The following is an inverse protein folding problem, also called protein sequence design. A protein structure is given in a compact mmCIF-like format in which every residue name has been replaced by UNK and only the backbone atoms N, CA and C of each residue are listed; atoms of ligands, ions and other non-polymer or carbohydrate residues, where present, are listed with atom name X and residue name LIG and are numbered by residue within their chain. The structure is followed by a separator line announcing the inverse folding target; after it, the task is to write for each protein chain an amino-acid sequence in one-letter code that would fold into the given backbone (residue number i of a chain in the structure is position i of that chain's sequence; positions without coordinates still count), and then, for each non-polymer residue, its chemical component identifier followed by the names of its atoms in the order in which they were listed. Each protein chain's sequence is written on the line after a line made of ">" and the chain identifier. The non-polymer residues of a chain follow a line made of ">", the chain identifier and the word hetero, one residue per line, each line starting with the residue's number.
data_IF_865516329756
#
_entry.id   IF_865516329756
#
_cell.length_a   1.000
_cell.length_b   1.000
_cell.length_c   1.000
_cell.angle_alpha   90.00
_cell.angle_beta   90.00
_cell.angle_gamma   90.00
#
_symmetry.space_group_name_H-M   'P 1'
#
loop_
_entity.id
_entity.type
_entity.pdbx_description
1 polymer ?
#
# COMPACT_ATOMS: atom_id res chain seq x y z
N UNK A 1 -12.08 1.87 -7.58
CA UNK A 1 -11.23 2.56 -8.34
C UNK A 1 -10.89 3.68 -7.83
N UNK A 2 -10.09 4.15 -7.30
CA UNK A 2 -9.57 5.61 -6.91
C UNK A 2 -9.71 6.60 -8.13
N UNK A 3 -10.27 8.02 -7.78
CA UNK A 3 -10.03 9.30 -8.83
C UNK A 3 -8.69 9.19 -9.47
N UNK A 4 -7.51 9.39 -8.76
CA UNK A 4 -6.12 8.93 -9.37
C UNK A 4 -6.19 8.49 -10.40
N UNK A 5 -7.00 6.78 -10.40
CA UNK A 5 -6.42 5.65 -10.97
C UNK A 5 -6.90 5.74 -12.07
N UNK A 6 -8.07 6.27 -12.35
CA UNK A 6 -9.04 6.77 -13.78
C UNK A 6 -8.58 8.14 -14.52
N UNK A 7 -8.04 9.07 -13.68
CA UNK A 7 -6.94 9.82 -14.32
C UNK A 7 -6.00 9.37 -15.36
N UNK A 8 -4.95 8.10 -14.49
CA UNK A 8 -3.40 7.83 -15.12
C UNK A 8 -4.28 6.70 -15.88
N UNK A 9 -5.16 5.69 -16.03
CA UNK A 9 -5.35 4.77 -16.45
C UNK A 9 -6.56 5.04 -18.14
N UNK A 10 -7.09 6.35 -17.70
CA UNK A 10 -8.22 6.07 -18.78
C UNK A 10 -7.94 7.70 -19.24
N UNK A 11 -7.28 8.63 -18.91
CA UNK A 11 -7.76 10.38 -19.04
C UNK A 11 -6.03 10.43 -20.04
N UNK A 12 -5.27 10.03 -18.99
CA UNK A 12 -3.79 10.16 -19.25
C UNK A 12 -3.55 9.52 -20.85
N UNK A 13 -4.52 8.46 -21.25
CA UNK A 13 -4.07 7.65 -22.49
C UNK A 13 -4.67 8.66 -23.66
N UNK A 14 -5.64 9.19 -23.32
CA UNK A 14 -6.11 10.03 -24.07
C UNK A 14 -5.52 11.22 -24.62
N UNK A 15 -4.82 12.11 -23.50
CA UNK A 15 -4.28 12.96 -23.55
C UNK A 15 -2.67 12.92 -24.37
N UNK A 16 -2.21 11.90 -23.59
CA UNK A 16 -1.06 11.38 -23.74
C UNK A 16 -0.27 10.12 -24.02
N UNK A 17 -0.65 9.25 -25.06
CA UNK A 17 -0.04 7.94 -25.19
C UNK A 17 1.30 7.67 -25.13
N UNK A 18 2.24 8.57 -25.04
CA UNK A 18 3.66 7.83 -24.85
C UNK A 18 3.79 7.88 -22.92
N UNK A 19 3.17 8.71 -22.33
CA UNK A 19 3.28 9.56 -21.32
C UNK A 19 2.87 8.05 -20.20
N UNK A 20 1.36 7.65 -21.01
CA UNK A 20 0.54 6.59 -20.60
C UNK A 20 1.50 5.02 -20.47
N UNK A 21 2.29 5.00 -21.14
CA UNK A 21 2.63 3.75 -21.95
C UNK A 21 3.84 4.06 -20.69
N UNK A 22 4.57 4.61 -20.70
CA UNK A 22 5.83 4.76 -19.33
C UNK A 22 5.14 4.60 -17.98
N UNK A 23 3.52 5.43 -17.77
CA UNK A 23 3.21 4.87 -16.59
C UNK A 23 2.39 3.88 -16.28
N UNK A 24 1.67 3.04 -17.57
CA UNK A 24 1.33 1.91 -17.47
C UNK A 24 2.86 0.53 -17.08
N UNK A 25 4.14 0.65 -17.20
CA UNK A 25 5.12 -0.38 -16.95
C UNK A 25 5.42 0.04 -15.12
N UNK A 26 5.46 1.36 -14.69
CA UNK A 26 5.07 1.77 -13.29
C UNK A 26 4.22 0.79 -12.36
N UNK A 27 2.93 0.84 -12.70
CA UNK A 27 1.83 0.23 -12.71
C UNK A 27 2.10 -1.28 -12.37
N UNK A 28 2.34 -1.30 -13.49
CA UNK A 28 2.45 -3.58 -13.61
C UNK A 28 3.52 -3.34 -12.49
N UNK A 29 4.71 -3.50 -12.26
CA UNK A 29 5.43 -3.32 -10.89
C UNK A 29 4.91 -3.26 -10.13
N UNK A 30 3.87 -1.78 -9.67
CA UNK A 30 3.84 -1.95 -8.11
C UNK A 30 2.70 -2.86 -8.19
N UNK A 31 2.01 -2.84 -9.08
CA UNK A 31 0.73 -4.62 -8.76
C UNK A 31 0.96 -5.84 -8.04
N UNK A 32 2.44 -6.21 -9.33
CA UNK A 32 3.43 -7.36 -8.98
C UNK A 32 3.57 -7.09 -7.38
N UNK A 33 4.63 -6.56 -6.93
CA UNK A 33 5.43 -6.14 -5.85
C UNK A 33 4.52 -5.69 -4.68
N UNK A 34 2.86 -5.40 -5.13
CA UNK A 34 1.41 -4.91 -3.77
C UNK A 34 1.54 -6.17 -2.95
N UNK A 35 1.74 -7.67 -2.99
CA UNK A 35 1.69 -9.24 -2.50
C UNK A 35 2.72 -9.15 -1.46
N UNK A 36 3.70 -8.34 -1.91
CA UNK A 36 4.87 -8.67 -0.72
C UNK A 36 4.81 -7.67 -0.01
N UNK A 37 4.41 -6.17 -0.45
CA UNK A 37 3.93 -5.29 0.65
C UNK A 37 2.72 -5.48 1.19
N UNK A 38 2.16 -6.40 0.79
CA UNK A 38 0.70 -6.52 1.82
C UNK A 38 0.98 -7.94 2.90
N UNK A 39 2.03 -8.81 2.28
CA UNK A 39 2.71 -9.33 3.38
C UNK A 39 3.51 -8.99 4.69
N UNK A 40 4.31 -8.01 4.14
CA UNK A 40 5.06 -7.15 5.06
C UNK A 40 3.84 -6.33 6.14
N UNK A 41 2.94 -6.20 5.59
CA UNK A 41 1.89 -4.98 6.31
C UNK A 41 1.31 -5.95 7.06
N UNK A 42 0.54 -7.38 7.12
CA UNK A 42 0.06 -8.18 7.91
C UNK A 42 1.27 -8.72 8.95
N UNK A 43 2.43 -8.71 8.89
CA UNK A 43 3.61 -9.37 9.22
C UNK A 43 3.74 -8.26 10.40
N UNK A 44 4.41 -6.56 9.90
CA UNK A 44 3.89 -5.90 10.76
C UNK A 44 2.60 -5.88 11.74
N UNK A 45 1.63 -5.63 11.50
CA UNK A 45 0.47 -5.67 11.85
C UNK A 45 0.43 -6.23 13.35
N UNK A 46 0.46 -7.99 12.69
CA UNK A 46 0.70 -8.80 14.26
C UNK A 46 1.83 -8.65 15.15
N UNK A 47 3.39 -7.76 14.54
CA UNK A 47 4.29 -7.96 15.35
C UNK A 47 3.69 -6.67 16.61
N UNK A 48 3.32 -5.64 15.95
CA UNK A 48 2.87 -4.47 16.42
C UNK A 48 1.94 -4.58 17.31
N UNK A 49 0.70 -5.18 16.58
CA UNK A 49 -0.65 -5.91 17.76
C UNK A 49 0.08 -6.59 19.05
N UNK A 50 0.96 -7.12 19.01
CA UNK A 50 1.57 -8.07 20.32
C UNK A 50 2.71 -7.07 21.36
N UNK A 51 3.25 -6.10 20.76
CA UNK A 51 3.98 -4.84 21.38
C UNK A 51 2.41 -4.14 21.96
N UNK A 52 1.54 -3.87 21.05
CA UNK A 52 0.71 -3.01 21.81
C UNK A 52 -0.21 -3.87 23.34
N UNK A 53 -0.43 -4.80 22.86
CA UNK A 53 -0.67 -5.58 24.09
C UNK A 53 0.03 -5.79 25.22
N UNK A 54 1.32 -5.85 25.08
CA UNK A 54 2.31 -6.03 26.17
C UNK A 54 2.70 -4.83 26.82
N UNK A 55 2.40 -3.76 26.01
CA UNK A 55 2.53 -1.95 26.67
C UNK A 55 1.09 -1.85 27.14
N UNK A 56 -0.07 -2.33 27.50
CA UNK A 56 -0.79 -1.89 27.91
C UNK A 56 -0.94 -2.88 29.33
N UNK A 57 -0.74 -4.12 29.11
CA UNK A 57 -0.37 -4.75 30.74
C UNK A 57 0.99 -4.27 31.27
N UNK A 58 1.96 -3.49 30.75
CA UNK A 58 3.20 -2.98 31.55
C UNK A 58 2.06 -1.43 32.48
N UNK A 59 1.42 -0.82 31.53
CA UNK A 59 1.04 -0.21 31.92
C UNK A 59 -0.07 0.11 32.99
N UNK A 60 -0.70 -0.78 33.29
CA UNK A 60 -1.97 -1.32 33.57
C UNK A 60 -1.57 -1.98 35.25
N UNK A 61 0.19 -2.79 34.90
CA UNK A 61 0.82 -2.87 36.30
C UNK A 61 1.38 -1.75 36.78
N UNK A 62 1.35 -0.69 36.55
CA UNK A 62 2.26 0.44 37.02
C UNK A 62 0.61 1.46 38.46
N UNK A 63 -0.27 1.27 37.89
CA UNK A 63 -1.11 1.58 38.74
C UNK A 63 -1.76 0.89 39.82
#
# INVERSE_FOLDING_TARGET
>A
MTTKHKDVTERLLQINPALANQARKVLDMNKSERHIRGGMATREKYLHSRHDEEQCVHSESMV
#
